data_IF_639378451416
#
_entry.id   IF_639378451416
#
_cell.length_a   1.000
_cell.length_b   1.000
_cell.length_c   1.000
_cell.angle_alpha   90.00
_cell.angle_beta   90.00
_cell.angle_gamma   90.00
#
_symmetry.space_group_name_H-M   'P 1'
#
loop_
_entity.id
_entity.type
_entity.pdbx_description
1 polymer ?
2 branched ?
3 non-polymer ?
4 non-polymer ?
5 non-polymer ?
6 water ?
#
# COMPACT_ATOMS: atom_id res chain seq x y z
N UNK A 10 24.93 -7.49 -11.76
CA UNK A 10 24.04 -8.38 -11.02
C UNK A 10 22.91 -8.93 -11.90
N UNK A 11 21.95 -9.60 -11.28
CA UNK A 11 20.93 -10.35 -12.00
C UNK A 11 19.50 -9.91 -11.68
N UNK A 12 18.56 -10.27 -12.56
CA UNK A 12 17.15 -10.06 -12.27
C UNK A 12 16.74 -10.96 -11.13
N UNK A 13 16.01 -10.43 -10.17
CA UNK A 13 15.53 -11.25 -9.08
C UNK A 13 14.45 -12.20 -9.55
N UNK A 14 14.54 -13.45 -9.11
CA UNK A 14 13.52 -14.45 -9.43
C UNK A 14 12.76 -14.85 -8.17
N UNK A 15 11.43 -14.85 -8.26
CA UNK A 15 10.58 -15.27 -7.14
C UNK A 15 10.64 -16.78 -6.95
N UNK A 16 11.72 -17.28 -6.36
CA UNK A 16 11.93 -18.73 -6.25
C UNK A 16 11.52 -19.30 -4.89
N UNK A 17 11.10 -18.45 -3.97
CA UNK A 17 10.84 -18.87 -2.59
C UNK A 17 9.39 -18.69 -2.15
N UNK A 18 8.97 -19.50 -1.20
CA UNK A 18 7.66 -19.34 -0.58
C UNK A 18 7.76 -18.43 0.63
N UNK A 19 6.63 -18.05 1.18
CA UNK A 19 6.59 -17.25 2.41
C UNK A 19 7.13 -18.03 3.59
N UNK A 20 7.77 -17.34 4.52
CA UNK A 20 8.13 -17.95 5.81
C UNK A 20 6.85 -18.20 6.61
N UNK A 21 6.92 -19.09 7.59
CA UNK A 21 5.77 -19.29 8.46
C UNK A 21 5.58 -18.06 9.33
N UNK A 22 4.34 -17.58 9.38
CA UNK A 22 4.02 -16.39 10.16
C UNK A 22 3.35 -16.77 11.47
N UNK A 23 4.10 -16.68 12.57
CA UNK A 23 3.54 -16.99 13.87
C UNK A 23 3.36 -15.73 14.71
N UNK A 24 4.04 -14.66 14.30
CA UNK A 24 3.83 -13.34 14.91
C UNK A 24 4.46 -12.27 14.03
N UNK A 25 4.44 -11.03 14.51
CA UNK A 25 5.07 -9.92 13.81
C UNK A 25 5.96 -9.15 14.77
N UNK A 26 7.16 -8.80 14.30
CA UNK A 26 8.11 -8.03 15.09
C UNK A 26 8.25 -6.63 14.50
N UNK A 27 8.72 -5.69 15.29
CA UNK A 27 8.92 -4.33 14.81
C UNK A 27 10.08 -4.30 13.82
N UNK A 28 9.87 -3.59 12.71
CA UNK A 28 10.85 -3.53 11.63
C UNK A 28 11.31 -2.10 11.39
N UNK A 29 10.35 -1.18 11.38
CA UNK A 29 10.65 0.23 11.16
C UNK A 29 9.59 1.18 11.66
N UNK A 30 10.02 2.34 12.11
CA UNK A 30 9.14 3.40 12.58
C UNK A 30 9.92 4.70 12.54
N UNK A 31 9.33 5.75 11.98
CA UNK A 31 10.12 6.97 11.75
C UNK A 31 9.80 8.12 12.70
N UNK A 32 8.64 8.08 13.36
CA UNK A 32 8.23 9.14 14.27
C UNK A 32 8.23 10.52 13.63
N UNK A 33 7.82 10.58 12.37
CA UNK A 33 7.94 11.80 11.57
C UNK A 33 7.23 13.01 12.15
N UNK A 34 6.01 12.82 12.67
CA UNK A 34 5.23 13.95 13.14
C UNK A 34 5.78 14.47 14.47
N UNK A 35 6.23 13.56 15.34
CA UNK A 35 6.92 13.93 16.57
C UNK A 35 8.13 14.78 16.28
N UNK A 36 8.99 14.26 15.41
CA UNK A 36 10.22 14.92 15.05
C UNK A 36 9.93 16.19 14.25
N UNK A 37 9.00 16.10 13.30
CA UNK A 37 8.63 17.23 12.47
C UNK A 37 8.00 18.42 13.19
N UNK A 38 7.73 18.26 14.48
CA UNK A 38 7.24 19.38 15.28
C UNK A 38 8.31 20.46 15.40
N UNK A 39 9.58 20.05 15.35
CA UNK A 39 10.66 21.01 15.46
C UNK A 39 11.83 20.67 14.55
N UNK A 40 11.51 20.25 13.34
CA UNK A 40 12.53 19.99 12.34
C UNK A 40 11.90 20.01 10.96
N UNK A 41 12.72 20.25 9.95
CA UNK A 41 12.23 20.40 8.59
C UNK A 41 11.83 19.04 7.99
N UNK A 42 10.76 18.46 8.52
CA UNK A 42 10.18 17.21 8.03
C UNK A 42 9.09 17.51 7.02
N UNK A 43 9.12 16.83 5.88
CA UNK A 43 8.15 17.05 4.82
C UNK A 43 6.78 16.47 5.15
N UNK A 44 5.75 17.24 4.87
CA UNK A 44 4.39 16.73 4.92
C UNK A 44 4.27 15.65 3.84
N UNK A 45 3.69 14.52 4.20
CA UNK A 45 3.52 13.44 3.24
C UNK A 45 2.14 12.80 3.43
N UNK A 46 1.86 11.80 2.61
CA UNK A 46 0.80 10.83 2.83
C UNK A 46 1.01 9.72 1.82
N UNK A 47 0.19 8.68 1.90
CA UNK A 47 0.31 7.51 1.05
C UNK A 47 1.72 6.90 1.05
N UNK A 48 2.25 6.55 2.24
CA UNK A 48 3.62 6.05 2.32
C UNK A 48 3.71 4.56 2.03
N UNK A 49 4.93 4.07 1.81
CA UNK A 49 5.18 2.63 1.75
C UNK A 49 6.66 2.33 1.91
N UNK A 50 7.00 1.06 1.80
CA UNK A 50 8.37 0.62 1.97
C UNK A 50 8.76 -0.23 0.77
N UNK A 51 9.99 -0.08 0.30
CA UNK A 51 10.47 -0.90 -0.79
C UNK A 51 11.97 -1.10 -0.68
N UNK A 52 12.42 -2.32 -0.98
CA UNK A 52 13.83 -2.67 -0.83
C UNK A 52 14.58 -2.73 -2.14
N UNK A 53 15.84 -2.32 -2.08
CA UNK A 53 16.84 -2.59 -3.11
C UNK A 53 17.62 -3.82 -2.66
N UNK A 54 18.48 -4.37 -3.54
CA UNK A 54 19.26 -5.54 -3.08
C UNK A 54 20.23 -5.25 -1.94
N UNK A 55 20.50 -3.98 -1.66
CA UNK A 55 21.48 -3.61 -0.64
C UNK A 55 20.98 -2.58 0.38
N UNK A 56 19.68 -2.27 0.34
CA UNK A 56 19.11 -1.22 1.19
C UNK A 56 17.59 -1.26 1.13
N UNK A 57 16.93 -1.03 2.26
CA UNK A 57 15.49 -0.88 2.26
C UNK A 57 15.14 0.57 2.63
N UNK A 58 14.11 1.12 1.98
CA UNK A 58 13.81 2.54 2.14
C UNK A 58 12.32 2.82 2.33
N UNK A 59 12.05 3.90 3.04
CA UNK A 59 10.70 4.43 3.15
C UNK A 59 10.35 5.24 1.91
N UNK A 60 9.08 5.19 1.52
CA UNK A 60 8.59 5.98 0.39
C UNK A 60 7.32 6.69 0.82
N UNK A 61 7.02 7.81 0.17
CA UNK A 61 5.74 8.50 0.36
C UNK A 61 5.53 9.55 -0.72
N UNK A 62 4.32 10.11 -0.76
CA UNK A 62 4.05 11.25 -1.61
C UNK A 62 4.19 12.53 -0.79
N UNK A 63 5.19 13.34 -1.13
CA UNK A 63 5.40 14.63 -0.47
C UNK A 63 4.28 15.58 -0.82
N UNK A 64 4.10 16.60 0.01
CA UNK A 64 3.15 17.65 -0.31
C UNK A 64 3.88 18.95 -0.64
N UNK A 65 5.20 18.86 -0.79
CA UNK A 65 6.00 20.01 -1.17
C UNK A 65 6.06 21.11 -0.11
N UNK A 66 6.14 20.72 1.15
CA UNK A 66 6.22 21.66 2.26
C UNK A 66 6.52 20.93 3.56
N UNK A 67 7.06 21.64 4.54
CA UNK A 67 7.28 21.01 5.84
C UNK A 67 6.02 21.16 6.69
N UNK A 68 5.95 20.39 7.77
CA UNK A 68 4.78 20.41 8.65
C UNK A 68 4.62 21.78 9.30
N UNK A 69 5.71 22.36 9.79
CA UNK A 69 5.65 23.67 10.42
C UNK A 69 5.51 24.79 9.40
N UNK A 70 5.91 24.52 8.15
CA UNK A 70 5.77 25.49 7.08
C UNK A 70 4.31 25.89 6.90
N UNK A 71 4.08 27.17 6.61
CA UNK A 71 2.71 27.66 6.48
C UNK A 71 1.98 27.00 5.30
N UNK A 72 2.76 26.50 4.34
CA UNK A 72 2.18 25.85 3.17
C UNK A 72 1.59 24.49 3.51
N UNK A 73 1.74 24.04 4.75
CA UNK A 73 1.11 22.79 5.16
C UNK A 73 -0.40 23.01 5.27
N UNK A 74 -0.81 24.28 5.28
CA UNK A 74 -2.22 24.65 5.39
C UNK A 74 -3.02 24.20 4.17
N UNK A 75 -3.82 23.16 4.35
CA UNK A 75 -4.66 22.64 3.28
C UNK A 75 -4.13 21.38 2.63
N UNK A 76 -3.22 20.67 3.29
CA UNK A 76 -2.61 19.49 2.69
C UNK A 76 -3.44 18.23 2.88
N UNK A 77 -4.72 18.39 3.18
CA UNK A 77 -5.61 17.25 3.12
C UNK A 77 -5.90 16.95 1.65
N UNK A 78 -5.74 17.96 0.79
CA UNK A 78 -6.04 17.77 -0.62
C UNK A 78 -5.06 16.80 -1.27
N UNK A 79 -5.63 15.90 -2.06
CA UNK A 79 -4.95 14.71 -2.59
C UNK A 79 -3.97 14.95 -3.73
N UNK A 80 -4.31 15.85 -4.64
CA UNK A 80 -3.57 15.98 -5.89
C UNK A 80 -3.22 17.43 -6.19
N UNK A 81 -1.92 17.73 -6.22
CA UNK A 81 -1.46 19.06 -6.58
C UNK A 81 -0.14 18.97 -7.32
N UNK A 82 0.27 20.08 -7.93
CA UNK A 82 1.51 20.11 -8.69
C UNK A 82 2.74 20.14 -7.80
N UNK A 83 2.52 20.14 -6.48
CA UNK A 83 3.63 20.29 -5.53
C UNK A 83 3.92 18.97 -4.85
N UNK A 84 3.26 17.91 -5.31
CA UNK A 84 3.49 16.59 -4.75
C UNK A 84 4.55 15.85 -5.56
N UNK A 85 5.16 14.86 -4.92
CA UNK A 85 6.20 14.05 -5.56
C UNK A 85 6.46 12.81 -4.73
N UNK A 86 6.84 11.73 -5.40
CA UNK A 86 7.25 10.50 -4.70
C UNK A 86 8.67 10.62 -4.20
N UNK A 87 8.83 10.55 -2.88
CA UNK A 87 10.15 10.64 -2.28
C UNK A 87 10.48 9.34 -1.56
N UNK A 88 11.78 9.07 -1.44
CA UNK A 88 12.25 7.98 -0.61
C UNK A 88 13.31 8.50 0.34
N UNK A 89 13.49 7.81 1.46
CA UNK A 89 14.49 8.21 2.42
C UNK A 89 14.90 7.01 3.25
N UNK A 90 16.03 7.09 3.97
CA UNK A 90 16.53 5.93 4.73
C UNK A 90 15.55 5.35 5.75
N UNK A 91 15.58 4.03 5.89
CA UNK A 91 14.71 3.27 6.78
C UNK A 91 14.63 3.86 8.19
N UNK A 92 13.41 4.13 8.63
CA UNK A 92 13.10 4.62 9.99
C UNK A 92 13.61 6.04 10.30
N UNK A 93 14.16 6.72 9.30
CA UNK A 93 14.40 8.16 9.41
C UNK A 93 13.12 8.90 9.06
N UNK A 94 13.01 10.16 9.48
CA UNK A 94 11.86 10.95 9.00
C UNK A 94 12.12 11.48 7.58
N UNK A 95 11.05 11.75 6.83
CA UNK A 95 11.20 12.35 5.49
C UNK A 95 11.49 13.84 5.59
N UNK A 96 12.77 14.20 5.62
CA UNK A 96 13.16 15.59 5.77
C UNK A 96 13.52 16.23 4.44
N UNK A 97 13.56 17.55 4.43
CA UNK A 97 13.95 18.31 3.26
C UNK A 97 15.33 17.89 2.74
N UNK A 98 16.21 17.55 3.68
CA UNK A 98 17.61 17.37 3.36
C UNK A 98 18.02 15.92 3.06
N UNK A 99 17.30 14.96 3.61
CA UNK A 99 17.67 13.56 3.41
C UNK A 99 16.78 12.82 2.42
N UNK A 100 15.78 13.51 1.86
CA UNK A 100 14.84 12.88 0.94
C UNK A 100 15.30 12.92 -0.52
N UNK A 101 15.16 11.78 -1.19
CA UNK A 101 15.49 11.65 -2.60
C UNK A 101 14.24 11.59 -3.45
N UNK A 102 14.05 12.55 -4.35
CA UNK A 102 12.89 12.52 -5.23
C UNK A 102 13.04 11.48 -6.33
N UNK A 103 12.03 10.61 -6.46
CA UNK A 103 12.01 9.57 -7.47
C UNK A 103 11.29 10.02 -8.75
N UNK A 104 10.19 10.74 -8.59
CA UNK A 104 9.45 11.32 -9.71
C UNK A 104 8.29 12.22 -9.23
N UNK A 105 7.72 12.98 -10.16
CA UNK A 105 6.74 14.01 -9.83
C UNK A 105 5.31 13.55 -10.10
N UNK A 106 4.43 13.68 -9.11
CA UNK A 106 3.07 13.19 -9.22
C UNK A 106 2.34 13.02 -7.90
N UNK A 107 1.11 12.50 -7.96
CA UNK A 107 0.26 12.38 -6.78
C UNK A 107 -0.36 10.99 -6.67
N UNK A 108 0.21 10.04 -7.41
CA UNK A 108 -0.14 8.64 -7.30
C UNK A 108 1.05 7.87 -7.84
N UNK A 109 1.46 6.80 -7.16
CA UNK A 109 2.72 6.15 -7.53
C UNK A 109 2.84 4.67 -7.17
N UNK A 110 3.88 4.06 -7.72
CA UNK A 110 4.38 2.76 -7.30
C UNK A 110 5.89 2.77 -7.55
N UNK A 111 6.58 1.72 -7.10
CA UNK A 111 8.02 1.64 -7.27
C UNK A 111 8.50 0.26 -6.86
N UNK A 112 9.48 -0.28 -7.56
CA UNK A 112 10.03 -1.59 -7.23
C UNK A 112 11.36 -1.85 -7.94
N UNK A 113 12.23 -2.60 -7.25
CA UNK A 113 13.50 -3.00 -7.83
C UNK A 113 13.33 -4.36 -8.52
N UNK A 114 14.02 -4.55 -9.64
CA UNK A 114 13.89 -5.82 -10.36
C UNK A 114 15.15 -6.67 -10.16
N UNK A 115 16.07 -6.16 -9.34
CA UNK A 115 17.32 -6.84 -9.06
C UNK A 115 18.49 -6.13 -9.68
N UNK A 116 18.25 -5.50 -10.83
CA UNK A 116 19.28 -4.72 -11.51
C UNK A 116 19.12 -3.23 -11.22
N UNK A 117 17.91 -2.73 -11.44
CA UNK A 117 17.61 -1.32 -11.20
C UNK A 117 16.18 -1.14 -10.71
N UNK A 118 15.86 0.07 -10.29
CA UNK A 118 14.55 0.40 -9.76
C UNK A 118 13.64 1.03 -10.81
N UNK A 119 12.39 0.59 -10.85
CA UNK A 119 11.37 1.24 -11.65
C UNK A 119 10.42 2.03 -10.74
N UNK A 120 10.28 3.32 -11.02
CA UNK A 120 9.34 4.16 -10.30
C UNK A 120 8.35 4.76 -11.31
N UNK A 121 7.09 4.88 -10.89
CA UNK A 121 6.04 5.41 -11.75
C UNK A 121 5.29 6.49 -11.00
N UNK A 122 5.17 7.66 -11.61
CA UNK A 122 4.37 8.71 -11.02
C UNK A 122 3.31 9.16 -12.00
N UNK A 123 2.13 9.42 -11.46
CA UNK A 123 1.04 9.97 -12.23
C UNK A 123 0.86 11.42 -11.80
N UNK A 124 0.78 12.32 -12.78
CA UNK A 124 0.49 13.72 -12.51
C UNK A 124 -0.59 14.19 -13.47
N UNK A 125 -1.04 15.43 -13.32
CA UNK A 125 -1.99 16.00 -14.26
C UNK A 125 -3.31 16.41 -13.63
N UNK A 126 -4.16 17.06 -14.42
CA UNK A 126 -5.53 17.32 -13.99
C UNK A 126 -6.37 16.04 -14.05
N UNK A 127 -7.54 16.07 -13.41
CA UNK A 127 -8.37 14.88 -13.30
C UNK A 127 -8.77 14.27 -14.64
N UNK A 128 -8.88 15.07 -15.69
CA UNK A 128 -9.36 14.58 -16.97
C UNK A 128 -8.25 14.43 -18.01
N UNK A 129 -7.01 14.53 -17.56
CA UNK A 129 -5.87 14.53 -18.47
C UNK A 129 -4.59 14.10 -17.79
N UNK A 130 -4.70 13.22 -16.81
CA UNK A 130 -3.53 12.77 -16.07
C UNK A 130 -2.68 11.84 -16.93
N UNK A 131 -1.42 11.66 -16.56
CA UNK A 131 -0.52 10.77 -17.30
C UNK A 131 0.55 10.18 -16.38
N UNK A 132 0.93 8.94 -16.66
CA UNK A 132 1.96 8.26 -15.88
C UNK A 132 3.29 8.31 -16.62
N UNK A 133 4.36 8.64 -15.90
CA UNK A 133 5.71 8.53 -16.45
C UNK A 133 6.43 7.38 -15.79
N UNK A 134 7.01 6.49 -16.59
CA UNK A 134 7.71 5.34 -16.04
C UNK A 134 9.21 5.60 -16.02
N UNK A 135 9.77 5.61 -14.82
CA UNK A 135 11.20 5.82 -14.64
C UNK A 135 11.86 4.47 -14.42
N UNK A 136 13.04 4.29 -15.01
CA UNK A 136 13.86 3.11 -14.78
C UNK A 136 15.31 3.54 -14.70
N UNK A 137 16.03 3.03 -13.71
CA UNK A 137 17.40 3.48 -13.43
C UNK A 137 17.47 5.00 -13.38
N UNK A 138 16.49 5.59 -12.68
CA UNK A 138 16.42 7.03 -12.41
C UNK A 138 16.33 7.89 -13.68
N UNK A 139 15.84 7.29 -14.76
CA UNK A 139 15.61 8.00 -16.02
C UNK A 139 14.21 7.72 -16.55
N UNK A 140 13.57 8.74 -17.13
CA UNK A 140 12.23 8.55 -17.69
C UNK A 140 12.26 7.68 -18.94
N UNK A 141 11.43 6.65 -19.01
CA UNK A 141 11.53 5.71 -20.11
C UNK A 141 10.24 5.60 -20.93
N UNK A 142 9.11 5.49 -20.24
CA UNK A 142 7.86 5.35 -20.95
C UNK A 142 6.80 6.21 -20.33
N UNK A 143 5.78 6.55 -21.11
CA UNK A 143 4.67 7.38 -20.63
C UNK A 143 3.34 6.76 -21.02
N UNK A 144 2.39 6.80 -20.11
CA UNK A 144 1.04 6.31 -20.39
C UNK A 144 0.01 7.40 -20.15
N UNK A 145 -0.75 7.73 -21.18
CA UNK A 145 -1.81 8.72 -21.05
C UNK A 145 -3.06 8.10 -20.45
N UNK A 146 -3.87 8.94 -19.80
CA UNK A 146 -5.16 8.52 -19.26
C UNK A 146 -6.05 7.94 -20.35
N UNK A 147 -6.69 6.81 -20.08
CA UNK A 147 -7.55 6.17 -21.06
C UNK A 147 -9.04 6.33 -20.72
N UNK A 148 -9.32 6.83 -19.53
CA UNK A 148 -10.71 7.06 -19.11
C UNK A 148 -10.94 8.49 -18.61
N UNK A 149 -9.88 9.29 -18.59
CA UNK A 149 -9.97 10.72 -18.28
C UNK A 149 -10.66 11.02 -16.95
N UNK A 150 -10.40 10.16 -15.96
CA UNK A 150 -10.96 10.34 -14.63
C UNK A 150 -9.99 9.86 -13.56
N UNK A 151 -9.06 10.74 -13.19
CA UNK A 151 -8.03 10.48 -12.19
C UNK A 151 -7.33 9.14 -12.37
N UNK A 152 -6.50 9.05 -13.40
CA UNK A 152 -5.62 7.90 -13.57
C UNK A 152 -4.81 7.70 -12.29
N UNK A 153 -4.84 6.49 -11.75
CA UNK A 153 -4.26 6.23 -10.43
C UNK A 153 -3.75 4.79 -10.30
N UNK A 154 -2.79 4.58 -9.41
CA UNK A 154 -2.21 3.26 -9.28
C UNK A 154 -2.08 2.84 -7.81
N UNK A 155 -1.06 2.06 -7.49
CA UNK A 155 -1.06 1.23 -6.29
C UNK A 155 -0.82 1.92 -4.94
N UNK A 156 0.03 2.95 -4.93
CA UNK A 156 0.47 3.60 -3.70
C UNK A 156 1.21 2.66 -2.77
N UNK A 157 1.84 1.62 -3.34
CA UNK A 157 2.77 0.77 -2.62
C UNK A 157 3.62 0.02 -3.64
N UNK A 158 4.62 -0.72 -3.18
CA UNK A 158 5.59 -1.29 -4.11
C UNK A 158 4.98 -2.34 -5.03
N UNK A 159 5.57 -2.45 -6.22
CA UNK A 159 5.24 -3.52 -7.16
C UNK A 159 6.24 -4.65 -6.96
N UNK A 160 6.05 -5.75 -7.69
CA UNK A 160 6.92 -6.92 -7.58
C UNK A 160 7.45 -7.31 -8.96
N UNK A 161 8.73 -7.66 -9.02
CA UNK A 161 9.32 -8.03 -10.29
C UNK A 161 9.73 -9.50 -10.30
N UNK A 162 9.55 -10.15 -11.44
CA UNK A 162 10.03 -11.50 -11.64
C UNK A 162 10.74 -11.59 -12.97
N UNK A 163 12.03 -11.91 -12.92
CA UNK A 163 12.86 -12.04 -14.11
C UNK A 163 12.80 -10.80 -14.99
N UNK A 164 12.75 -9.64 -14.36
CA UNK A 164 12.75 -8.38 -15.08
C UNK A 164 11.37 -7.88 -15.45
N UNK A 165 10.34 -8.67 -15.17
CA UNK A 165 8.98 -8.28 -15.49
C UNK A 165 8.28 -7.74 -14.24
N UNK A 166 7.79 -6.52 -14.33
CA UNK A 166 7.16 -5.85 -13.20
C UNK A 166 5.72 -5.46 -13.51
N UNK A 167 4.76 -6.27 -13.04
CA UNK A 167 3.33 -5.96 -13.19
C UNK A 167 2.89 -4.79 -12.32
N UNK A 168 2.09 -3.89 -12.86
CA UNK A 168 1.52 -2.79 -12.09
C UNK A 168 0.02 -2.72 -12.34
N UNK A 169 -0.75 -2.46 -11.29
CA UNK A 169 -2.19 -2.32 -11.44
C UNK A 169 -2.58 -0.84 -11.45
N UNK A 170 -3.23 -0.43 -12.54
CA UNK A 170 -3.72 0.93 -12.72
C UNK A 170 -5.24 0.95 -12.75
N UNK A 171 -5.82 2.07 -12.34
CA UNK A 171 -7.26 2.24 -12.52
C UNK A 171 -7.56 3.65 -13.04
N UNK A 172 -8.44 3.72 -14.02
CA UNK A 172 -8.89 4.99 -14.56
C UNK A 172 -10.41 4.94 -14.67
N UNK A 173 -11.09 5.98 -14.18
CA UNK A 173 -12.54 5.98 -14.18
C UNK A 173 -13.13 6.24 -12.79
N UNK A 174 -14.43 5.99 -12.65
CA UNK A 174 -15.17 6.39 -11.45
C UNK A 174 -14.71 5.68 -10.17
N UNK A 175 -14.72 6.43 -9.07
CA UNK A 175 -14.43 5.87 -7.75
C UNK A 175 -15.71 5.38 -7.07
N UNK A 176 -16.85 5.63 -7.69
CA UNK A 176 -18.13 5.23 -7.10
C UNK A 176 -18.98 4.41 -8.06
N UNK A 177 -18.32 3.75 -9.01
CA UNK A 177 -18.99 2.95 -10.02
C UNK A 177 -17.96 2.20 -10.84
N UNK A 178 -18.42 1.52 -11.89
CA UNK A 178 -17.51 0.78 -12.78
C UNK A 178 -16.38 1.66 -13.31
N UNK A 179 -15.15 1.16 -13.22
CA UNK A 179 -13.99 1.90 -13.72
C UNK A 179 -13.18 1.01 -14.66
N UNK A 180 -12.19 1.60 -15.32
CA UNK A 180 -11.36 0.87 -16.29
C UNK A 180 -9.99 0.53 -15.73
N UNK A 181 -9.85 -0.71 -15.25
CA UNK A 181 -8.63 -1.15 -14.60
C UNK A 181 -7.73 -1.93 -15.55
N UNK A 182 -6.45 -1.63 -15.53
CA UNK A 182 -5.48 -2.29 -16.41
C UNK A 182 -4.29 -2.81 -15.62
N UNK A 183 -3.84 -4.01 -15.97
CA UNK A 183 -2.59 -4.52 -15.45
C UNK A 183 -1.51 -4.32 -16.52
N UNK A 184 -0.50 -3.54 -16.19
CA UNK A 184 0.60 -3.29 -17.10
C UNK A 184 1.78 -4.17 -16.74
N UNK A 185 2.49 -4.65 -17.76
CA UNK A 185 3.68 -5.45 -17.55
C UNK A 185 4.89 -4.70 -18.09
N UNK A 186 5.78 -4.30 -17.20
CA UNK A 186 6.96 -3.54 -17.60
C UNK A 186 8.23 -4.38 -17.51
N UNK A 187 9.19 -4.09 -18.38
CA UNK A 187 10.53 -4.59 -18.19
C UNK A 187 11.51 -3.48 -18.53
N UNK A 188 12.37 -3.15 -17.57
CA UNK A 188 13.31 -2.05 -17.73
C UNK A 188 12.59 -0.77 -18.15
N UNK A 189 11.40 -0.57 -17.60
CA UNK A 189 10.63 0.63 -17.86
C UNK A 189 9.82 0.62 -19.15
N UNK A 190 10.05 -0.38 -20.00
CA UNK A 190 9.33 -0.47 -21.27
C UNK A 190 8.07 -1.29 -21.10
N UNK A 191 7.02 -0.89 -21.82
CA UNK A 191 5.74 -1.60 -21.77
C UNK A 191 5.77 -2.86 -22.62
N UNK A 192 5.69 -4.02 -21.97
CA UNK A 192 5.68 -5.29 -22.70
C UNK A 192 4.28 -5.61 -23.19
N UNK A 193 3.29 -5.31 -22.34
CA UNK A 193 1.92 -5.73 -22.57
C UNK A 193 1.03 -5.09 -21.52
N UNK A 194 -0.22 -4.82 -21.88
CA UNK A 194 -1.21 -4.46 -20.87
C UNK A 194 -2.51 -5.19 -21.12
N UNK A 195 -3.22 -5.46 -20.03
CA UNK A 195 -4.46 -6.22 -20.03
C UNK A 195 -5.59 -5.48 -19.34
N UNK A 196 -6.80 -5.63 -19.85
CA UNK A 196 -7.98 -5.16 -19.14
C UNK A 196 -8.24 -6.09 -17.96
N UNK A 197 -8.83 -5.56 -16.90
CA UNK A 197 -9.11 -6.36 -15.70
C UNK A 197 -10.13 -7.46 -15.97
N UNK A 198 -9.76 -8.69 -15.68
CA UNK A 198 -10.68 -9.81 -15.82
C UNK A 198 -11.02 -10.38 -14.44
N UNK A 199 -11.91 -11.37 -14.42
CA UNK A 199 -12.29 -12.01 -13.16
C UNK A 199 -13.57 -11.43 -12.58
N UNK A 200 -13.82 -11.72 -11.30
CA UNK A 200 -15.07 -11.33 -10.65
C UNK A 200 -14.98 -10.08 -9.77
N UNK A 201 -13.79 -9.51 -9.64
CA UNK A 201 -13.64 -8.26 -8.88
C UNK A 201 -14.37 -7.11 -9.59
N UNK A 202 -15.21 -6.39 -8.85
CA UNK A 202 -16.08 -5.38 -9.46
C UNK A 202 -15.53 -3.96 -9.40
N UNK A 203 -14.50 -3.73 -8.59
CA UNK A 203 -13.88 -2.42 -8.47
C UNK A 203 -12.48 -2.54 -7.87
N UNK A 204 -11.51 -1.88 -8.51
CA UNK A 204 -10.11 -2.04 -8.13
C UNK A 204 -9.38 -0.72 -7.87
N UNK A 205 -8.87 -0.56 -6.65
CA UNK A 205 -8.02 0.58 -6.32
C UNK A 205 -6.86 0.18 -5.40
N UNK A 206 -5.71 0.81 -5.61
CA UNK A 206 -4.60 0.79 -4.66
C UNK A 206 -4.17 -0.59 -4.23
N UNK A 207 -3.82 -1.44 -5.19
CA UNK A 207 -3.43 -2.81 -4.89
C UNK A 207 -2.13 -2.89 -4.11
N UNK A 208 -2.12 -3.78 -3.11
CA UNK A 208 -0.93 -4.08 -2.33
C UNK A 208 -0.44 -5.46 -2.73
N UNK A 209 0.77 -5.52 -3.27
CA UNK A 209 1.24 -6.77 -3.87
C UNK A 209 2.46 -7.34 -3.17
N UNK A 210 2.60 -8.65 -3.28
CA UNK A 210 3.82 -9.33 -2.90
C UNK A 210 4.02 -10.51 -3.85
N UNK A 211 5.26 -10.99 -3.94
CA UNK A 211 5.59 -12.06 -4.85
C UNK A 211 6.08 -13.30 -4.12
N UNK A 212 5.62 -14.45 -4.60
CA UNK A 212 5.99 -15.73 -4.05
C UNK A 212 5.99 -16.74 -5.20
N UNK A 213 6.85 -17.74 -5.14
CA UNK A 213 7.05 -18.72 -6.21
C UNK A 213 5.79 -19.19 -6.94
N UNK A 214 5.67 -18.86 -8.23
CA UNK A 214 6.42 -17.78 -8.87
C UNK A 214 5.34 -16.83 -9.37
N UNK A 215 4.42 -16.48 -8.47
CA UNK A 215 3.30 -15.63 -8.81
C UNK A 215 3.26 -14.40 -7.92
N UNK A 216 2.40 -13.46 -8.29
CA UNK A 216 2.25 -12.22 -7.55
C UNK A 216 0.82 -12.08 -7.06
N UNK A 217 0.65 -11.78 -5.78
CA UNK A 217 -0.68 -11.66 -5.19
C UNK A 217 -0.95 -10.23 -4.76
N UNK A 218 -2.03 -9.66 -5.27
CA UNK A 218 -2.38 -8.29 -4.93
C UNK A 218 -3.70 -8.23 -4.17
N UNK A 219 -3.69 -7.53 -3.04
CA UNK A 219 -4.90 -7.28 -2.28
C UNK A 219 -5.25 -5.82 -2.43
N UNK A 220 -6.46 -5.53 -2.89
CA UNK A 220 -6.79 -4.19 -3.32
C UNK A 220 -7.98 -3.61 -2.56
N UNK A 221 -8.46 -2.47 -3.06
CA UNK A 221 -9.54 -1.75 -2.43
C UNK A 221 -10.73 -1.62 -3.38
N UNK A 222 -11.89 -2.08 -2.92
CA UNK A 222 -13.15 -1.87 -3.63
C UNK A 222 -13.80 -0.63 -3.05
N UNK A 223 -13.76 0.46 -3.81
CA UNK A 223 -14.29 1.74 -3.33
C UNK A 223 -15.76 1.91 -3.68
N UNK A 224 -16.29 0.99 -4.48
CA UNK A 224 -17.65 1.09 -4.98
C UNK A 224 -18.66 0.55 -3.97
N UNK A 225 -18.84 -0.77 -3.95
CA UNK A 225 -19.85 -1.37 -3.08
C UNK A 225 -19.26 -2.30 -2.03
N UNK A 226 -18.01 -2.73 -2.21
CA UNK A 226 -17.45 -3.78 -1.37
C UNK A 226 -16.72 -3.39 -0.09
N UNK A 227 -16.94 -4.20 0.95
CA UNK A 227 -16.17 -4.07 2.19
C UNK A 227 -15.28 -5.30 2.39
N UNK A 228 -15.44 -6.28 1.53
CA UNK A 228 -14.43 -7.33 1.38
C UNK A 228 -13.42 -6.84 0.35
N UNK A 229 -12.21 -7.39 0.36
CA UNK A 229 -11.18 -6.89 -0.54
C UNK A 229 -11.03 -7.72 -1.80
N UNK A 230 -10.94 -7.02 -2.95
CA UNK A 230 -10.61 -7.63 -4.24
C UNK A 230 -9.20 -8.18 -4.23
N UNK A 231 -9.01 -9.34 -4.83
CA UNK A 231 -7.70 -9.96 -4.94
C UNK A 231 -7.38 -10.18 -6.40
N UNK A 232 -6.23 -9.70 -6.83
CA UNK A 232 -5.72 -9.98 -8.17
C UNK A 232 -4.51 -10.88 -8.03
N UNK A 233 -4.52 -11.99 -8.75
CA UNK A 233 -3.37 -12.88 -8.78
C UNK A 233 -2.75 -12.87 -10.17
N UNK A 234 -1.49 -12.46 -10.21
CA UNK A 234 -0.80 -12.24 -11.48
C UNK A 234 0.28 -13.29 -11.73
N UNK A 235 0.28 -13.84 -12.95
CA UNK A 235 1.36 -14.70 -13.42
C UNK A 235 2.31 -13.84 -14.24
N UNK A 236 3.53 -13.59 -13.73
CA UNK A 236 4.46 -12.67 -14.38
C UNK A 236 5.27 -13.30 -15.52
N UNK A 237 5.18 -14.60 -15.70
CA UNK A 237 5.81 -15.25 -16.86
C UNK A 237 4.86 -15.20 -18.05
N UNK A 238 3.68 -15.78 -17.88
CA UNK A 238 2.65 -15.75 -18.91
C UNK A 238 2.08 -14.34 -19.11
N UNK A 239 2.25 -13.51 -18.09
CA UNK A 239 1.70 -12.15 -18.08
C UNK A 239 0.18 -12.19 -18.19
N UNK A 240 -0.44 -12.93 -17.26
CA UNK A 240 -1.89 -13.04 -17.17
C UNK A 240 -2.33 -12.96 -15.71
N UNK A 241 -3.63 -12.82 -15.48
CA UNK A 241 -4.13 -12.57 -14.15
C UNK A 241 -5.55 -13.06 -13.96
N UNK A 242 -5.93 -13.24 -12.69
CA UNK A 242 -7.32 -13.50 -12.34
C UNK A 242 -7.70 -12.55 -11.22
N UNK A 243 -8.99 -12.47 -10.94
CA UNK A 243 -9.47 -11.61 -9.86
C UNK A 243 -10.68 -12.22 -9.19
N UNK A 244 -10.79 -11.95 -7.90
CA UNK A 244 -11.96 -12.31 -7.10
C UNK A 244 -11.90 -11.47 -5.82
N UNK A 245 -12.68 -11.85 -4.83
CA UNK A 245 -12.59 -11.22 -3.53
C UNK A 245 -12.05 -12.21 -2.52
N UNK A 246 -11.61 -11.71 -1.37
CA UNK A 246 -11.34 -12.57 -0.22
C UNK A 246 -12.68 -13.14 0.27
N UNK A 247 -12.85 -14.45 0.13
CA UNK A 247 -14.09 -15.14 0.51
C UNK A 247 -14.45 -14.97 1.98
N UNK A 248 -13.46 -14.69 2.82
CA UNK A 248 -13.65 -14.73 4.26
C UNK A 248 -14.70 -13.72 4.74
N UNK A 249 -15.50 -14.12 5.74
CA UNK A 249 -16.44 -13.19 6.37
C UNK A 249 -15.71 -12.20 7.28
N UNK A 250 -14.41 -12.41 7.48
CA UNK A 250 -13.58 -11.44 8.16
C UNK A 250 -13.27 -10.30 7.19
N UNK A 251 -14.14 -9.30 7.17
CA UNK A 251 -14.07 -8.20 6.22
C UNK A 251 -12.96 -7.25 6.61
N UNK A 252 -12.18 -6.77 5.64
CA UNK A 252 -10.97 -6.03 5.97
C UNK A 252 -10.84 -4.65 5.32
N UNK A 253 -11.92 -4.11 4.78
CA UNK A 253 -11.90 -2.73 4.30
C UNK A 253 -12.28 -1.78 5.44
N UNK A 254 -12.38 -0.50 5.12
CA UNK A 254 -12.82 0.51 6.07
C UNK A 254 -13.31 1.75 5.33
N UNK A 255 -14.53 2.23 5.65
CA UNK A 255 -15.45 1.65 6.63
C UNK A 255 -16.01 0.30 6.16
N UNK A 256 -16.66 -0.43 7.06
CA UNK A 256 -17.16 -1.75 6.72
C UNK A 256 -18.25 -2.17 7.69
N UNK A 257 -19.12 -3.08 7.27
CA UNK A 257 -20.10 -3.64 8.20
C UNK A 257 -19.43 -4.59 9.17
N UNK A 258 -20.22 -5.08 10.11
CA UNK A 258 -19.72 -6.07 11.05
C UNK A 258 -19.56 -7.41 10.38
N UNK A 259 -18.67 -8.25 10.92
CA UNK A 259 -18.36 -9.53 10.29
C UNK A 259 -19.55 -10.48 10.34
N UNK A 260 -20.02 -10.91 9.16
CA UNK A 260 -21.06 -11.93 9.06
C UNK A 260 -20.48 -13.33 9.30
N UNK A 261 -21.24 -14.37 8.99
CA UNK A 261 -20.73 -15.73 9.10
C UNK A 261 -20.49 -16.33 7.72
N UNK A 262 -20.93 -15.63 6.69
CA UNK A 262 -20.65 -16.04 5.31
C UNK A 262 -20.16 -14.84 4.49
N UNK A 263 -18.95 -14.95 3.96
CA UNK A 263 -18.41 -13.92 3.10
C UNK A 263 -18.80 -14.09 1.65
N UNK A 264 -18.19 -13.30 0.77
CA UNK A 264 -18.50 -13.32 -0.66
C UNK A 264 -17.23 -13.50 -1.49
N UNK A 265 -17.24 -14.49 -2.40
CA UNK A 265 -16.06 -14.83 -3.20
C UNK A 265 -16.00 -14.07 -4.52
N UNK A 266 -17.15 -13.77 -5.09
CA UNK A 266 -17.19 -13.23 -6.45
C UNK A 266 -18.07 -12.00 -6.59
N UNK A 267 -18.32 -11.34 -5.47
CA UNK A 267 -19.12 -10.12 -5.46
C UNK A 267 -18.79 -9.31 -4.22
N UNK A 268 -19.05 -7.99 -4.27
CA UNK A 268 -18.81 -7.14 -3.09
C UNK A 268 -19.75 -7.48 -1.92
N UNK A 269 -19.22 -7.52 -0.71
CA UNK A 269 -20.09 -7.62 0.44
C UNK A 269 -20.61 -6.22 0.77
N UNK A 270 -21.94 -6.06 0.81
CA UNK A 270 -22.62 -4.76 0.85
C UNK A 270 -22.71 -4.14 2.24
N UNK A 271 -23.09 -2.88 2.32
CA UNK A 271 -23.22 -2.20 3.60
C UNK A 271 -22.58 -0.82 3.59
N UNK A 272 -21.47 -0.69 2.88
CA UNK A 272 -20.77 0.59 2.80
C UNK A 272 -20.38 0.92 1.38
N UNK A 273 -20.93 2.01 0.87
CA UNK A 273 -20.70 2.40 -0.52
C UNK A 273 -19.74 3.58 -0.62
N UNK A 274 -19.11 3.71 -1.79
CA UNK A 274 -18.37 4.91 -2.14
C UNK A 274 -17.27 5.29 -1.15
N UNK A 275 -16.63 4.30 -0.55
CA UNK A 275 -15.51 4.55 0.34
C UNK A 275 -14.72 3.28 0.61
N UNK A 276 -13.54 3.45 1.19
CA UNK A 276 -12.62 2.36 1.43
C UNK A 276 -11.27 2.87 1.91
N UNK A 277 -10.36 1.95 2.16
CA UNK A 277 -9.00 2.30 2.52
C UNK A 277 -8.03 1.32 1.86
N UNK A 278 -6.83 1.79 1.52
CA UNK A 278 -5.82 0.88 1.02
C UNK A 278 -5.41 -0.08 2.12
N UNK A 279 -5.37 -1.37 1.78
CA UNK A 279 -5.05 -2.40 2.74
C UNK A 279 -4.31 -3.55 2.07
N UNK A 280 -4.05 -4.61 2.82
CA UNK A 280 -3.23 -5.70 2.30
C UNK A 280 -3.59 -7.02 2.94
N UNK A 281 -3.03 -8.09 2.40
CA UNK A 281 -3.14 -9.41 3.02
C UNK A 281 -2.02 -10.30 2.53
N UNK A 282 -1.75 -11.36 3.28
CA UNK A 282 -0.89 -12.43 2.82
C UNK A 282 -1.72 -13.71 2.76
N UNK A 283 -1.95 -14.18 1.54
CA UNK A 283 -2.83 -15.33 1.34
C UNK A 283 -1.99 -16.57 1.05
N UNK A 284 -1.90 -17.44 2.05
CA UNK A 284 -0.97 -18.56 1.97
C UNK A 284 -1.50 -19.79 2.68
N UNK A 285 -2.63 -20.31 2.21
CA UNK A 285 -3.26 -21.47 2.82
C UNK A 285 -3.56 -21.26 4.29
N UNK A 286 -2.96 -22.09 5.13
CA UNK A 286 -3.11 -21.97 6.58
C UNK A 286 -2.16 -20.91 7.14
N UNK A 287 -1.27 -20.40 6.30
CA UNK A 287 -0.33 -19.37 6.69
C UNK A 287 -0.88 -17.98 6.36
N UNK A 288 -2.20 -17.89 6.25
CA UNK A 288 -2.85 -16.65 5.82
C UNK A 288 -3.03 -15.66 6.98
N UNK A 289 -2.62 -14.42 6.73
CA UNK A 289 -2.85 -13.32 7.67
C UNK A 289 -3.49 -12.13 6.97
N UNK A 290 -4.58 -11.64 7.55
CA UNK A 290 -5.25 -10.45 7.03
C UNK A 290 -4.95 -9.26 7.92
N UNK A 291 -4.79 -8.09 7.31
CA UNK A 291 -4.67 -6.85 8.07
C UNK A 291 -5.93 -6.02 7.95
N UNK A 292 -6.24 -5.24 8.99
CA UNK A 292 -7.38 -4.34 8.94
C UNK A 292 -7.37 -3.33 10.09
N UNK A 293 -8.16 -2.27 9.93
CA UNK A 293 -8.38 -1.33 11.03
C UNK A 293 -9.21 -2.03 12.10
N UNK A 294 -9.06 -1.62 13.35
CA UNK A 294 -9.88 -2.18 14.42
C UNK A 294 -11.30 -1.62 14.32
N UNK A 295 -11.41 -0.30 14.17
CA UNK A 295 -12.72 0.33 13.97
C UNK A 295 -13.32 -0.10 12.65
N UNK A 296 -14.65 -0.19 12.62
CA UNK A 296 -15.36 -0.49 11.38
C UNK A 296 -15.86 0.79 10.75
N UNK A 297 -15.66 1.92 11.43
CA UNK A 297 -16.19 3.20 10.97
C UNK A 297 -15.12 4.16 10.52
N UNK A 298 -14.02 4.24 11.26
CA UNK A 298 -12.97 5.20 10.93
C UNK A 298 -11.59 4.54 10.85
N UNK A 299 -10.65 5.29 10.27
CA UNK A 299 -9.29 4.82 10.12
C UNK A 299 -8.55 4.92 11.44
N UNK A 300 -8.93 4.05 12.38
CA UNK A 300 -8.24 4.00 13.66
C UNK A 300 -7.98 2.57 14.05
N UNK A 301 -6.83 2.35 14.67
CA UNK A 301 -6.43 1.02 15.08
C UNK A 301 -5.94 0.18 13.93
N UNK A 302 -5.20 -0.87 14.25
CA UNK A 302 -4.80 -1.83 13.25
C UNK A 302 -4.45 -3.16 13.90
N UNK A 303 -4.85 -4.25 13.25
CA UNK A 303 -4.60 -5.57 13.79
C UNK A 303 -4.29 -6.56 12.66
N UNK A 304 -3.51 -7.59 12.98
CA UNK A 304 -3.30 -8.70 12.07
C UNK A 304 -4.11 -9.89 12.56
N UNK A 305 -4.81 -10.56 11.66
CA UNK A 305 -5.60 -11.72 12.01
C UNK A 305 -5.20 -12.94 11.21
N UNK A 306 -4.88 -14.03 11.89
CA UNK A 306 -4.58 -15.29 11.21
C UNK A 306 -5.87 -16.02 10.82
N UNK A 307 -6.18 -16.00 9.53
CA UNK A 307 -7.42 -16.59 9.03
C UNK A 307 -7.12 -17.65 7.98
N UNK A 308 -7.09 -18.93 8.39
CA UNK A 308 -6.75 -20.01 7.46
C UNK A 308 -7.63 -20.01 6.22
N UNK A 309 -7.01 -19.99 5.05
CA UNK A 309 -7.71 -20.08 3.78
C UNK A 309 -8.73 -18.95 3.57
N UNK A 310 -8.41 -17.75 4.04
CA UNK A 310 -9.32 -16.61 3.90
C UNK A 310 -9.74 -16.38 2.45
N UNK A 311 -8.79 -16.61 1.54
CA UNK A 311 -9.05 -16.42 0.12
C UNK A 311 -10.19 -17.29 -0.41
N UNK A 312 -10.23 -18.56 -0.02
CA UNK A 312 -11.19 -19.49 -0.61
C UNK A 312 -12.33 -19.93 0.32
N UNK A 313 -12.13 -19.83 1.63
CA UNK A 313 -13.11 -20.31 2.62
C UNK A 313 -14.05 -19.18 3.06
N UNK A 314 -15.31 -19.23 2.64
CA UNK A 314 -16.23 -18.13 2.96
C UNK A 314 -16.85 -18.28 4.35
N UNK A 315 -16.33 -19.22 5.13
CA UNK A 315 -16.77 -19.39 6.51
C UNK A 315 -15.61 -19.12 7.47
N UNK A 316 -14.44 -18.83 6.93
CA UNK A 316 -13.22 -18.81 7.74
C UNK A 316 -13.21 -17.68 8.77
N UNK A 317 -12.65 -17.98 9.93
CA UNK A 317 -12.61 -17.06 11.05
C UNK A 317 -11.18 -17.01 11.62
N UNK A 318 -10.87 -16.00 12.45
CA UNK A 318 -9.54 -15.91 13.05
C UNK A 318 -9.25 -17.01 14.07
N UNK A 319 -8.03 -17.54 14.05
CA UNK A 319 -7.59 -18.50 15.06
C UNK A 319 -6.42 -17.91 15.84
N UNK A 320 -5.92 -16.76 15.39
CA UNK A 320 -4.84 -16.06 16.06
C UNK A 320 -4.78 -14.62 15.56
N UNK A 321 -4.17 -13.74 16.35
CA UNK A 321 -4.07 -12.35 15.94
C UNK A 321 -3.03 -11.54 16.70
N UNK A 322 -2.83 -10.31 16.25
CA UNK A 322 -1.91 -9.39 16.91
C UNK A 322 -2.34 -7.95 16.66
N UNK A 323 -2.42 -7.18 17.75
CA UNK A 323 -2.72 -5.76 17.67
C UNK A 323 -1.46 -4.99 17.27
N UNK A 324 -1.59 -4.12 16.28
CA UNK A 324 -0.46 -3.32 15.80
C UNK A 324 -0.58 -1.87 16.28
N UNK A 325 -1.80 -1.35 16.19
CA UNK A 325 -2.11 0.00 16.64
C UNK A 325 -3.42 -0.02 17.43
N UNK A 326 -3.43 0.60 18.61
CA UNK A 326 -4.64 0.65 19.43
C UNK A 326 -5.75 1.37 18.69
N UNK A 327 -7.00 0.99 18.97
CA UNK A 327 -8.15 1.60 18.33
C UNK A 327 -8.28 3.08 18.67
N UNK A 328 -7.68 3.46 19.80
CA UNK A 328 -7.69 4.86 20.23
C UNK A 328 -6.69 5.70 19.43
N UNK A 329 -5.87 5.04 18.62
CA UNK A 329 -4.87 5.75 17.82
C UNK A 329 -5.23 5.71 16.35
N UNK A 330 -4.89 6.78 15.64
CA UNK A 330 -5.22 6.86 14.23
C UNK A 330 -4.32 5.95 13.41
N UNK A 331 -4.89 5.33 12.38
CA UNK A 331 -4.11 4.58 11.43
C UNK A 331 -4.32 5.20 10.05
N UNK A 332 -4.61 4.36 9.04
CA UNK A 332 -4.70 4.83 7.68
C UNK A 332 -4.37 3.72 6.69
N UNK A 333 -3.71 4.08 5.60
CA UNK A 333 -3.30 3.12 4.57
C UNK A 333 -2.38 2.04 5.13
N UNK A 334 -2.41 0.87 4.51
CA UNK A 334 -1.48 -0.18 4.85
C UNK A 334 -1.18 -0.98 3.59
N UNK A 335 0.01 -1.55 3.52
CA UNK A 335 0.42 -2.23 2.32
C UNK A 335 1.55 -3.21 2.60
N UNK A 336 1.80 -4.06 1.63
CA UNK A 336 2.76 -5.13 1.78
C UNK A 336 4.07 -4.84 1.05
N UNK A 337 5.14 -5.43 1.56
CA UNK A 337 6.44 -5.42 0.91
C UNK A 337 7.28 -6.54 1.48
N UNK A 338 8.28 -6.98 0.74
CA UNK A 338 9.24 -7.94 1.25
C UNK A 338 10.65 -7.60 0.78
N UNK A 339 11.65 -7.98 1.58
CA UNK A 339 13.02 -7.93 1.12
C UNK A 339 13.29 -9.22 0.33
N UNK A 340 13.32 -9.11 -0.99
CA UNK A 340 13.51 -10.28 -1.84
C UNK A 340 15.00 -10.64 -1.99
N UNK A 341 15.86 -9.92 -1.27
CA UNK A 341 17.29 -10.15 -1.39
C UNK A 341 17.92 -10.53 -0.05
N UNK A 342 17.07 -10.73 0.95
CA UNK A 342 17.54 -11.20 2.25
C UNK A 342 18.05 -12.63 2.16
N UNK A 343 18.77 -13.07 3.18
CA UNK A 343 19.26 -14.43 3.24
C UNK A 343 18.15 -15.35 3.73
N UNK A 344 18.25 -16.64 3.42
CA UNK A 344 17.28 -17.60 3.89
C UNK A 344 16.62 -18.41 2.78
N UNK A 345 15.73 -19.32 3.15
CA UNK A 345 15.07 -20.18 2.18
C UNK A 345 13.63 -19.74 1.93
N UNK A 346 13.17 -18.73 2.66
CA UNK A 346 11.83 -18.18 2.46
C UNK A 346 11.81 -16.66 2.48
N UNK A 347 10.75 -16.09 1.92
CA UNK A 347 10.50 -14.65 1.99
C UNK A 347 9.78 -14.31 3.27
N UNK A 348 10.34 -13.36 4.03
CA UNK A 348 9.72 -12.89 5.25
C UNK A 348 8.66 -11.83 4.91
N UNK A 349 7.41 -12.10 5.26
CA UNK A 349 6.32 -11.16 4.98
C UNK A 349 6.45 -9.89 5.82
N UNK A 350 6.33 -8.75 5.16
CA UNK A 350 6.36 -7.46 5.86
C UNK A 350 5.19 -6.58 5.44
N UNK A 351 4.90 -5.59 6.26
CA UNK A 351 3.93 -4.57 5.91
C UNK A 351 4.23 -3.27 6.66
N UNK A 352 3.50 -2.24 6.28
CA UNK A 352 3.59 -0.95 6.93
C UNK A 352 2.18 -0.49 7.25
N UNK A 353 2.03 0.34 8.27
CA UNK A 353 0.76 1.02 8.48
C UNK A 353 1.02 2.52 8.45
N UNK A 354 0.21 3.25 7.69
CA UNK A 354 0.26 4.70 7.67
C UNK A 354 -0.50 5.22 8.87
N UNK A 355 0.15 6.07 9.66
CA UNK A 355 -0.50 6.67 10.81
C UNK A 355 -0.81 8.13 10.49
N UNK A 356 -2.04 8.37 10.06
CA UNK A 356 -2.45 9.70 9.62
C UNK A 356 -2.70 10.61 10.83
N UNK A 357 -2.08 11.78 10.82
CA UNK A 357 -2.35 12.79 11.84
C UNK A 357 -2.89 14.05 11.17
N UNK A 358 -3.69 14.81 11.90
CA UNK A 358 -4.28 16.02 11.34
C UNK A 358 -5.64 15.77 10.72
N UNK A 359 -5.95 16.53 9.68
CA UNK A 359 -7.30 16.50 9.10
C UNK A 359 -7.54 15.20 8.33
N UNK A 360 -8.83 14.79 8.20
CA UNK A 360 -10.03 15.45 8.74
C UNK A 360 -10.27 15.21 10.24
N UNK A 361 -9.72 14.14 10.79
CA UNK A 361 -10.03 13.70 12.15
C UNK A 361 -9.50 14.63 13.26
N UNK A 362 -8.45 15.37 12.97
CA UNK A 362 -7.89 16.29 13.96
C UNK A 362 -7.78 17.70 13.37
N UNK A 363 -8.89 18.42 13.31
CA UNK A 363 -8.93 19.68 12.56
C UNK A 363 -8.53 20.92 13.37
N UNK A 364 -7.93 20.71 14.53
CA UNK A 364 -7.34 21.83 15.27
C UNK A 364 -6.13 22.36 14.50
N UNK A 365 -5.45 21.47 13.78
CA UNK A 365 -4.42 21.89 12.85
C UNK A 365 -5.01 21.92 11.45
N UNK A 366 -4.32 22.60 10.53
CA UNK A 366 -4.83 22.78 9.18
C UNK A 366 -4.08 21.91 8.17
N UNK A 367 -3.20 21.05 8.66
CA UNK A 367 -2.46 20.16 7.78
C UNK A 367 -2.90 18.71 7.94
N UNK A 368 -2.43 17.89 7.01
CA UNK A 368 -2.58 16.45 7.10
C UNK A 368 -1.24 15.81 6.75
N UNK A 369 -0.68 15.04 7.68
CA UNK A 369 0.52 14.28 7.37
C UNK A 369 0.39 12.88 7.94
N UNK A 370 1.54 12.24 8.17
CA UNK A 370 1.57 10.89 8.66
C UNK A 370 2.95 10.47 9.10
N UNK A 371 3.00 9.43 9.92
CA UNK A 371 4.26 8.75 10.13
C UNK A 371 4.08 7.29 9.79
N UNK A 372 5.16 6.52 9.87
CA UNK A 372 5.13 5.14 9.45
C UNK A 372 5.51 4.21 10.59
N UNK A 373 4.73 3.14 10.75
CA UNK A 373 5.20 1.97 11.50
C UNK A 373 5.26 0.80 10.53
N UNK A 374 6.21 -0.10 10.75
CA UNK A 374 6.47 -1.19 9.82
C UNK A 374 6.81 -2.46 10.59
N UNK A 375 6.30 -3.61 10.13
CA UNK A 375 6.52 -4.89 10.80
C UNK A 375 6.94 -5.97 9.81
N UNK A 376 7.61 -7.00 10.31
CA UNK A 376 7.86 -8.21 9.51
C UNK A 376 7.50 -9.43 10.33
N UNK A 377 7.31 -10.57 9.67
CA UNK A 377 6.90 -11.77 10.39
C UNK A 377 8.06 -12.45 11.12
N UNK A 378 7.68 -13.25 12.10
CA UNK A 378 8.60 -14.03 12.90
C UNK A 378 8.05 -15.45 13.00
N UNK A 379 8.94 -16.43 12.97
CA UNK A 379 8.55 -17.81 13.18
C UNK A 379 8.42 -18.09 14.68
N UNK A 380 8.81 -17.12 15.50
CA UNK A 380 8.59 -17.19 16.95
C UNK A 380 7.21 -16.66 17.28
N UNK A 381 6.73 -16.95 18.50
CA UNK A 381 5.49 -16.37 18.99
C UNK A 381 5.82 -15.22 19.94
N UNK A 382 6.11 -14.06 19.37
CA UNK A 382 6.60 -12.92 20.15
C UNK A 382 5.50 -12.11 20.81
N UNK A 383 5.82 -11.48 21.94
CA UNK A 383 4.88 -10.60 22.60
C UNK A 383 4.53 -9.40 21.73
N UNK A 384 3.35 -8.84 21.94
CA UNK A 384 2.92 -7.72 21.13
C UNK A 384 2.98 -6.41 21.90
N UNK A 385 3.31 -5.34 21.19
CA UNK A 385 3.16 -4.00 21.72
C UNK A 385 2.12 -3.31 20.85
N UNK A 386 1.85 -2.03 21.13
CA UNK A 386 1.07 -1.23 20.22
C UNK A 386 1.90 -0.05 19.78
N UNK A 387 1.79 0.34 18.51
CA UNK A 387 2.68 1.35 17.94
C UNK A 387 1.95 2.59 17.44
N UNK A 388 1.76 3.58 18.32
CA UNK A 388 1.06 4.81 17.95
C UNK A 388 2.00 5.81 17.27
N UNK A 389 1.45 6.83 16.62
CA UNK A 389 2.29 7.83 15.98
C UNK A 389 3.15 8.54 17.02
N UNK A 390 2.51 8.91 18.14
CA UNK A 390 3.22 9.45 19.28
C UNK A 390 3.25 10.96 19.40
N UNK A 391 2.79 11.65 18.37
CA UNK A 391 2.79 13.11 18.41
C UNK A 391 1.59 13.65 19.16
N UNK A 392 1.79 14.73 19.92
CA UNK A 392 0.69 15.37 20.63
C UNK A 392 0.29 16.66 19.91
N UNK A 393 -0.96 16.70 19.47
CA UNK A 393 -1.49 17.74 18.59
C UNK A 393 -1.35 19.15 19.18
N UNK A 394 -1.68 19.30 20.46
CA UNK A 394 -1.61 20.60 21.14
C UNK A 394 -0.27 21.32 20.95
N UNK A 395 0.80 20.55 20.78
CA UNK A 395 2.11 21.13 20.57
C UNK A 395 2.16 21.92 19.25
N UNK A 396 1.31 21.54 18.30
CA UNK A 396 1.31 22.17 16.97
C UNK A 396 0.42 23.40 16.88
N UNK A 397 -0.26 23.73 17.97
CA UNK A 397 -1.23 24.82 17.96
C UNK A 397 -0.58 26.19 18.19
X LIG B 1 -5.56 17.23 -22.63
X LIG B 1 -6.52 18.38 -23.02
X LIG B 1 -6.40 18.73 -24.51
X LIG B 1 -4.94 18.88 -24.93
X LIG B 1 -4.20 17.61 -24.55
X LIG B 1 -2.74 17.61 -24.94
X LIG B 1 -8.69 18.74 -21.93
X LIG B 1 -10.08 18.20 -21.73
X LIG B 1 -7.89 18.02 -22.71
X LIG B 1 -7.08 19.95 -24.77
X LIG B 1 -4.87 19.10 -26.34
X LIG B 1 -4.25 17.49 -23.13
X LIG B 1 -2.05 18.75 -24.43
X LIG B 1 -8.32 19.79 -21.41
X LIG B 2 -4.10 20.28 -26.64
X LIG B 2 -3.50 20.14 -28.04
X LIG B 2 -2.59 21.32 -28.33
X LIG B 2 -3.34 22.63 -28.14
X LIG B 2 -3.96 22.66 -26.72
X LIG B 2 -4.81 23.88 -26.46
X LIG B 2 -3.33 17.77 -28.64
X LIG B 2 -2.44 16.56 -28.70
X LIG B 2 -2.78 18.89 -28.17
X LIG B 2 -2.08 21.25 -29.66
X LIG B 2 -2.42 23.72 -28.27
X LIG B 2 -4.81 21.52 -26.55
X LIG B 2 -5.93 23.91 -27.33
X LIG B 2 -4.51 17.73 -29.01
X LIG B 3 -2.85 24.67 -29.27
X LIG B 3 -2.18 26.00 -28.89
X LIG B 3 -2.27 27.04 -30.00
X LIG B 3 -2.02 26.44 -31.40
X LIG B 3 -2.87 25.21 -31.60
X LIG B 3 -2.58 24.58 -32.93
X LIG B 3 -0.80 25.81 -28.63
X LIG B 3 -1.33 28.07 -29.77
X LIG B 3 -2.33 27.38 -32.41
X LIG B 3 -2.54 24.25 -30.58
X LIG B 3 -3.46 23.51 -33.15
X LIG B 4 -1.97 29.34 -29.96
X LIG B 4 -0.92 30.41 -30.01
X LIG B 4 -0.34 30.51 -28.57
X LIG B 4 -1.45 30.94 -27.60
X LIG B 4 -2.54 29.86 -27.63
X LIG B 4 -3.75 30.24 -26.81
X LIG B 4 -1.61 31.61 -30.26
X LIG B 4 0.82 31.32 -28.46
X LIG B 4 -0.94 31.06 -26.29
X LIG B 4 -2.98 29.62 -29.01
X LIG B 4 -4.37 29.02 -26.41
X LIG B 5 -0.79 32.71 -30.71
X LIG B 5 -1.75 33.88 -30.93
X LIG B 5 -2.42 33.76 -32.29
X LIG B 5 -1.37 33.65 -33.39
X LIG B 5 -0.48 32.41 -33.14
X LIG B 5 0.66 32.27 -34.16
X LIG B 5 -1.05 35.12 -30.92
X LIG B 5 -3.31 34.86 -32.53
X LIG B 5 -2.00 33.53 -34.66
X LIG B 5 0.10 32.46 -31.79
X LIG B 5 1.59 33.35 -34.02
X LIG B 6 -1.41 35.85 -29.73
X LIG B 6 -0.78 37.22 -29.86
X LIG B 6 0.74 37.03 -29.79
X LIG B 6 1.13 36.40 -28.44
X LIG B 6 0.41 35.04 -28.29
X LIG B 6 0.60 34.42 -26.91
X LIG B 6 -1.14 38.07 -28.75
X LIG B 6 1.43 38.25 -29.98
X LIG B 6 2.53 36.20 -28.36
X LIG B 6 -1.03 35.21 -28.54
X LIG B 6 0.66 35.49 -25.97
X LIG B 7 -4.49 23.95 -34.05
X LIG B 7 -5.47 22.79 -34.21
X LIG B 7 -4.87 21.72 -35.13
X LIG B 7 -4.33 22.33 -36.45
X LIG B 7 -3.33 23.45 -36.13
X LIG B 7 -2.82 24.18 -37.35
X LIG B 7 -6.70 23.22 -34.80
X LIG B 7 -5.80 20.68 -35.42
X LIG B 7 -3.66 21.34 -37.20
X LIG B 7 -4.00 24.43 -35.28
X LIG B 7 -3.95 24.58 -38.13
X LIG B 8 -5.34 19.45 -34.82
X LIG B 8 -6.15 18.29 -35.44
X LIG B 8 -7.57 18.30 -34.85
X LIG B 8 -7.54 18.33 -33.31
X LIG B 8 -6.70 19.53 -32.82
X LIG B 8 -6.53 19.56 -31.31
X LIG B 8 -5.57 17.01 -35.16
X LIG B 8 -8.37 17.22 -35.32
X LIG B 8 -8.86 18.43 -32.81
X LIG B 8 -5.38 19.48 -33.41
X LIG B 8 -6.08 20.86 -30.92
X LIG B 9 -3.59 25.30 -39.32
X LIG B 9 -4.88 25.73 -39.96
X LIG B 9 -5.70 24.48 -40.22
X LIG B 9 -4.92 23.44 -41.09
X LIG B 9 -3.43 23.27 -40.65
X LIG B 9 -2.54 22.70 -41.73
X LIG B 9 -4.64 26.34 -41.24
X LIG B 9 -6.97 24.76 -40.80
X LIG B 9 -5.56 22.18 -41.01
X LIG B 9 -2.82 24.53 -40.22
X LIG B 9 -3.01 21.40 -42.06
X LIG C 1 -5.15 28.34 6.96
X LIG C 1 -5.01 29.24 8.19
X LIG C 1 -6.39 29.71 8.65
X LIG C 1 -7.11 30.40 7.49
X LIG C 1 -7.16 29.48 6.27
X LIG C 1 -7.72 30.17 5.05
X LIG C 1 -3.20 28.99 9.83
X LIG C 1 -2.62 28.14 10.93
X LIG C 1 -4.32 28.54 9.27
X LIG C 1 -6.25 30.62 9.72
X LIG C 1 -8.44 30.76 7.87
X LIG C 1 -5.84 29.04 5.92
X LIG C 1 -8.33 29.23 4.16
X LIG C 1 -2.67 30.04 9.48
X LIG D 1 -15.18 -0.25 0.17
X LIG E 1 -7.90 8.38 0.81
X LIG E 1 -8.81 7.54 1.00
X LIG E 1 -7.44 9.07 1.75
X LIG E 1 -7.36 8.52 -0.59
X LIG E 1 -5.74 8.99 -0.92
X LIG E 1 -5.37 9.06 -2.34
X LIG E 1 -6.67 9.00 -3.33
X LIG E 1 -6.09 8.75 -4.71
X LIG E 1 -5.95 9.83 -5.62
X LIG E 1 -6.30 10.96 -5.32
X LIG E 1 -5.37 9.55 -6.99
X LIG E 1 -7.53 8.09 -3.05
X LIG E 1 -8.17 8.21 -1.65
X LIG E 1 -8.74 8.18 -4.05
X LIG E 1 -9.37 9.39 -3.84
X LIG E 1 -9.72 7.08 -3.77
X LIG E 1 -9.11 5.82 -3.97
X LIG E 1 -10.94 7.25 -4.66
X LIG E 1 -10.69 6.80 -5.97
X LIG E 1 -4.56 10.24 -2.65
X LIG E 1 -3.52 10.18 -3.44
X LIG E 1 -3.12 8.96 -4.04
X LIG E 1 -2.78 11.37 -3.69
#
# INVERSE_FOLDING_TARGET
GSGDSGSPGRNFNNLTKGLCTINSWHIYGKDNAVRIGESSDVLVTREPYVSCDPDECRFYALSQGTTIRGKHSNGTIHDRSQYRALISWPLSSPPTVYNSRVECIGWSSTSCHDGKSRMSICISGPNNNASAVVWYNRRPVAEINTWARNILRTQESECVCHNGVCPVVFTDGSATGPADTRIYYFKEGKILKWESLTGTAKHIEECSCYGERTGITCTCRDNWQGSNRPVIQIDPVAMTHTSQYICSPVLTDNPRPNDPNIGKCNDPYPGNNNNGVKGFSYLDGANTWLGRTISTASRSGYEMLKVPNALTDDRSKPIQGQTIVLNADWSGYSGSFMDYWAEGDCYRACFYVELIRGRPKEDKVWWTSNSIVSMCSSTEFLGQWNWPDGAKIEYFL
NAG C1 C2 C3 C4 C5 C6 C7 C8 N2 O3 O4 O5 O6 O7
NAG C1 C2 C3 C4 C5 C6 C7 C8 N2 O3 O4 O5 O6 O7
BMA C1 C2 C3 C4 C5 C6 O2 O3 O4 O5 O6
MAN C1 C2 C3 C4 C5 C6 O2 O3 O4 O5 O6
MAN C1 C2 C3 C4 C5 C6 O2 O3 O4 O5 O6
MAN C1 C2 C3 C4 C5 C6 O2 O3 O4 O5 O6
MAN C1 C2 C3 C4 C5 C6 O2 O3 O4 O5 O6
MAN C1 C2 C3 C4 C5 C6 O2 O3 O4 O5 O6
MAN C1 C2 C3 C4 C5 C6 O2 O3 O4 O5 O6
NAG C1 C2 C3 C4 C5 C6 C7 C8 N2 O3 O4 O5 O6 O7
CA CA
ZMR C1 O1A O1B C2 C3 C4 C5 N5 C10 O10 C11 C6 O6 C7 O7 C8 O8 C9 O9 NE CZ NH1 NH2
#
